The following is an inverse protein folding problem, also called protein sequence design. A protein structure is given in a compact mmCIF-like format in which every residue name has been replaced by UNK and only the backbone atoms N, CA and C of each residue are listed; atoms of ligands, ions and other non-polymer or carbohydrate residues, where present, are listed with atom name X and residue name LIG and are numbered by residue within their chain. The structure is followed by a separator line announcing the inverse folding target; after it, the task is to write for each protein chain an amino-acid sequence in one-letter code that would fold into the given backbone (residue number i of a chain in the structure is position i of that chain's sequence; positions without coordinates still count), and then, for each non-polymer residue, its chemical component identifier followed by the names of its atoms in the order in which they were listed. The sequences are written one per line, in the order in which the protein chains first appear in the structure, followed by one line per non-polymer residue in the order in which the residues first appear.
data_IF_131474363561
#
_entry.id   IF_131474363561
#
_cell.length_a   1.000
_cell.length_b   1.000
_cell.length_c   1.000
_cell.angle_alpha   90.00
_cell.angle_beta   90.00
_cell.angle_gamma   90.00
#
_symmetry.space_group_name_H-M   'P 1'
#
loop_
_entity.id
_entity.type
_entity.pdbx_description
1 polymer ?
#
# COMPACT_ATOMS: atom_id res chain seq x y z
N UNK A 1 31.93 1.34 7.42
CA UNK A 1 30.51 1.86 6.57
C UNK A 1 29.36 0.87 7.66
N UNK A 2 28.19 2.02 8.24
CA UNK A 2 27.27 1.63 8.53
C UNK A 2 26.22 1.23 7.78
N UNK A 3 26.46 -0.08 7.82
CA UNK A 3 24.84 -0.65 7.05
C UNK A 3 24.10 -0.63 8.05
N UNK A 4 23.32 0.82 8.55
CA UNK A 4 22.50 0.64 9.41
C UNK A 4 21.15 0.23 8.70
N UNK A 5 20.79 -0.63 9.05
CA UNK A 5 19.33 -1.72 8.73
C UNK A 5 18.08 -0.70 9.56
N UNK A 6 18.21 0.32 8.48
CA UNK A 6 16.88 1.04 9.07
C UNK A 6 15.82 0.40 7.98
N UNK A 7 15.03 -0.13 8.65
CA UNK A 7 13.51 -0.17 7.92
C UNK A 7 13.43 0.82 7.06
N UNK A 8 14.13 1.29 5.43
CA UNK A 8 14.00 2.80 5.26
C UNK A 8 12.38 3.11 5.04
N UNK A 9 12.19 4.42 5.07
CA UNK A 9 10.54 5.14 4.48
C UNK A 9 10.35 4.25 3.03
N UNK A 10 11.82 4.50 2.56
CA UNK A 10 11.81 4.14 0.97
C UNK A 10 11.21 2.34 0.83
N UNK A 11 11.17 1.86 1.47
CA UNK A 11 10.90 0.55 1.09
C UNK A 11 9.39 0.45 1.20
N UNK A 12 8.75 1.02 1.88
CA UNK A 12 7.31 1.33 2.61
C UNK A 12 6.71 2.31 1.14
N UNK A 13 7.66 3.53 0.30
CA UNK A 13 7.19 4.10 -0.74
C UNK A 13 6.70 3.35 -1.97
N UNK A 14 7.99 2.10 -2.12
CA UNK A 14 8.08 1.15 -3.12
C UNK A 14 7.17 0.28 -2.82
N UNK A 15 6.65 -0.15 -1.58
CA UNK A 15 5.45 -0.57 -1.45
C UNK A 15 4.09 -0.24 -2.44
N UNK A 16 4.37 1.04 -1.97
CA UNK A 16 2.41 1.94 -2.79
C UNK A 16 2.92 2.44 -4.04
N UNK A 17 4.64 2.56 -4.53
CA UNK A 17 4.74 3.01 -5.67
C UNK A 17 5.23 1.72 -6.85
N UNK A 18 5.55 1.23 -6.51
CA UNK A 18 6.14 0.21 -7.24
C UNK A 18 4.83 -0.98 -7.69
N UNK A 19 4.90 -0.77 -8.89
CA UNK A 19 3.98 -1.90 -9.83
C UNK A 19 4.42 -2.81 -9.94
N UNK A 20 3.64 -3.95 -10.07
CA UNK A 20 3.49 -5.11 -10.44
C UNK A 20 3.92 -5.46 -12.08
N UNK A 21 5.90 -5.62 -12.31
CA UNK A 21 6.00 -5.80 -13.84
C UNK A 21 5.61 -6.90 -14.61
N UNK A 22 4.59 -8.17 -13.79
CA UNK A 22 4.58 -9.15 -14.20
C UNK A 22 3.51 -9.99 -13.44
N UNK A 23 2.30 -10.55 -13.69
CA UNK A 23 1.40 -11.67 -13.28
C UNK A 23 0.29 -10.81 -13.83
N UNK A 24 -1.01 -11.71 -13.13
CA UNK A 24 -2.13 -11.31 -12.86
C UNK A 24 -1.87 -9.96 -12.82
N UNK A 25 -2.20 -9.08 -11.96
CA UNK A 25 -2.01 -7.63 -11.08
C UNK A 25 -1.18 -6.71 -11.46
N UNK A 26 -0.34 -7.16 -13.20
CA UNK A 26 0.25 -6.30 -13.44
C UNK A 26 -0.55 -4.82 -13.86
N UNK A 27 0.85 -3.85 -13.76
CA UNK A 27 0.32 -2.77 -13.52
C UNK A 27 -0.37 -1.90 -12.34
N UNK A 28 -0.27 -2.86 -11.20
CA UNK A 28 -1.09 -2.97 -9.74
C UNK A 28 0.20 -2.26 -8.73
N UNK A 29 -0.20 -1.35 -8.06
CA UNK A 29 0.62 -1.23 -7.21
C UNK A 29 1.03 -2.61 -5.98
N UNK A 30 1.99 -2.57 -5.23
CA UNK A 30 2.40 -4.11 -4.28
C UNK A 30 1.39 -3.69 -3.34
N UNK A 31 1.19 -2.74 -3.01
CA UNK A 31 -0.10 -2.00 -1.45
C UNK A 31 -1.15 -2.59 -1.79
N UNK A 32 -1.50 -2.51 -3.55
CA UNK A 32 -3.15 -2.68 -4.01
C UNK A 32 -3.42 -4.64 -3.72
N UNK A 33 -2.23 -5.13 -3.56
CA UNK A 33 -2.93 -6.36 -3.59
C UNK A 33 -3.22 -7.14 -3.10
N UNK A 34 -4.55 -8.23 -3.05
CA UNK A 34 -5.10 -8.75 -2.23
C UNK A 34 -4.64 -10.03 -1.49
N UNK A 35 -4.75 -9.91 -0.27
CA UNK A 35 -3.73 -11.07 0.56
C UNK A 35 -4.12 -12.46 0.35
N UNK A 36 -4.89 -12.59 -0.42
CA UNK A 36 -4.88 -14.26 -1.15
C UNK A 36 -3.79 -14.33 -2.37
N UNK A 37 -3.33 -13.32 -3.08
CA UNK A 37 -2.59 -13.88 -3.75
C UNK A 37 -0.85 -13.05 -3.12
N UNK A 38 -0.64 -12.63 -2.27
CA UNK A 38 0.34 -12.47 -1.33
C UNK A 38 0.82 -14.02 -0.49
N UNK A 39 -0.50 -14.29 -0.16
CA UNK A 39 -0.50 -15.99 0.41
C UNK A 39 0.21 -16.80 -0.60
N UNK A 40 -0.31 -17.15 -1.80
CA UNK A 40 -0.19 -17.69 -2.71
C UNK A 40 1.50 -17.47 -2.79
N UNK A 41 2.81 -16.33 -3.48
CA UNK A 41 3.42 -16.43 -3.00
C UNK A 41 4.47 -16.54 -2.01
N UNK A 42 3.56 -16.91 -0.56
CA UNK A 42 4.06 -17.61 0.36
C UNK A 42 4.19 -19.08 0.10
N UNK A 43 3.59 -19.37 -0.20
CA UNK A 43 3.42 -21.22 -0.67
C UNK A 43 4.10 -21.12 -1.87
N UNK A 44 4.17 -20.32 -3.28
CA UNK A 44 5.15 -20.33 -4.37
C UNK A 44 6.39 -20.71 -4.12
N UNK A 45 7.39 -19.46 -3.33
CA UNK A 45 7.82 -18.66 -3.06
C UNK A 45 8.42 -17.17 -3.81
N UNK A 46 8.70 -16.23 -3.05
CA UNK A 46 8.96 -15.35 -3.62
C UNK A 46 10.33 -15.17 -4.19
N UNK A 47 10.21 -14.14 -5.55
CA UNK A 47 11.22 -13.79 -6.18
C UNK A 47 12.25 -13.14 -5.88
N UNK A 48 13.58 -14.00 -6.40
CA UNK A 48 14.77 -13.16 -6.09
C UNK A 48 14.68 -11.83 -6.62
N UNK A 49 15.46 -10.74 -5.41
CA UNK A 49 15.99 -9.21 -5.94
C UNK A 49 14.87 -8.35 -5.10
N UNK A 50 14.80 -7.26 -5.42
CA UNK A 50 13.91 -6.14 -4.83
C UNK A 50 12.42 -6.46 -4.48
N UNK A 51 11.96 -6.63 -6.16
CA UNK A 51 10.74 -7.17 -5.49
C UNK A 51 10.10 -8.29 -5.02
N UNK A 52 10.90 -9.83 -4.61
CA UNK A 52 10.72 -10.13 -3.43
C UNK A 52 11.32 -9.66 -2.15
N UNK A 53 11.45 -9.26 -1.84
CA UNK A 53 12.04 -8.18 -0.92
C UNK A 53 10.68 -7.20 0.03
N UNK A 54 10.27 -6.78 -0.91
CA UNK A 54 8.79 -5.89 -1.10
C UNK A 54 7.86 -6.62 -0.94
N UNK A 55 7.35 -8.15 -1.71
CA UNK A 55 6.58 -8.97 -1.63
C UNK A 55 6.43 -9.70 0.29
N UNK A 56 7.97 -9.88 0.23
CA UNK A 56 7.93 -10.52 1.41
C UNK A 56 7.47 -9.41 2.54
N UNK A 57 7.95 -8.14 2.97
CA UNK A 57 7.74 -7.40 3.46
C UNK A 57 6.18 -6.69 3.69
N UNK A 58 5.43 -6.76 2.14
CA UNK A 58 4.26 -6.64 2.06
C UNK A 58 3.06 -7.60 2.97
N UNK A 59 3.53 -8.87 2.79
CA UNK A 59 3.24 -10.33 3.38
C UNK A 59 3.32 -10.32 5.07
N UNK A 60 4.56 -9.45 5.82
CA UNK A 60 4.47 -9.06 7.04
C UNK A 60 4.09 -8.35 7.30
N UNK A 61 3.45 -7.24 6.55
CA UNK A 61 2.72 -6.18 7.64
C UNK A 61 1.59 -6.91 7.03
N UNK A 62 0.97 -6.84 5.85
CA UNK A 62 -0.56 -7.67 6.36
C UNK A 62 -0.72 -9.12 7.20
N UNK A 63 0.26 -9.59 7.20
CA UNK A 63 0.25 -11.02 8.25
C UNK A 63 0.08 -9.76 9.94
N UNK A 64 0.99 -9.67 10.24
CA UNK A 64 0.61 -8.58 11.18
C UNK A 64 -0.16 -7.46 11.73
N UNK A 65 -1.45 -7.40 10.33
CA UNK A 65 -2.53 -6.48 10.81
C UNK A 65 -2.45 -4.79 10.82
N UNK A 66 -0.68 -4.98 10.39
CA UNK A 66 -0.58 -3.59 10.10
C UNK A 66 -0.70 -2.36 8.94
N UNK A 67 -1.13 -3.09 8.19
CA UNK A 67 -2.12 -2.37 6.95
C UNK A 67 -2.79 -0.97 7.00
N UNK A 68 -3.89 -1.04 8.73
CA UNK A 68 -4.36 -0.01 8.98
C UNK A 68 -3.72 1.53 9.53
N UNK A 69 -1.92 0.86 9.28
CA UNK A 69 -0.98 2.14 10.07
C UNK A 69 -0.79 2.56 9.34
N UNK A 70 0.24 1.45 8.24
CA UNK A 70 0.48 2.39 6.79
C UNK A 70 -0.76 3.23 6.36
N UNK A 71 -2.10 2.65 6.21
CA UNK A 71 -2.55 3.64 6.01
C UNK A 71 -2.76 5.25 6.18
N UNK A 72 -2.71 4.97 7.79
CA UNK A 72 -3.10 6.03 8.65
C UNK A 72 -1.46 6.75 7.95
N UNK A 73 -0.84 6.47 8.11
CA UNK A 73 0.53 7.24 7.67
C UNK A 73 0.73 7.54 6.56
N UNK A 74 0.23 7.54 5.03
CA UNK A 74 -0.47 7.50 4.07
C UNK A 74 -1.13 8.82 3.96
N UNK A 75 -1.95 8.81 4.90
CA UNK A 75 -2.94 9.78 5.44
C UNK A 75 -2.57 11.09 5.64
N UNK A 76 -2.04 11.19 6.94
CA UNK A 76 -0.79 11.84 6.86
C UNK A 76 0.19 13.00 6.29
N UNK A 77 0.51 11.83 5.71
CA UNK A 77 1.75 12.50 4.45
C UNK A 77 0.91 13.50 3.54
N UNK A 78 -0.84 13.00 3.08
CA UNK A 78 -1.49 13.32 2.30
C UNK A 78 -2.35 14.31 2.50
N UNK A 79 -2.45 14.36 3.97
CA UNK A 79 -3.48 15.80 4.52
C UNK A 79 -2.70 17.33 4.76
N UNK A 80 -1.64 17.38 4.24
CA UNK A 80 -0.94 18.83 3.58
C UNK A 80 -1.78 19.25 2.29
N UNK A 81 -2.86 18.66 1.69
CA UNK A 81 -3.11 19.07 0.53
C UNK A 81 -4.49 18.87 0.07
N UNK A 82 -5.28 17.94 1.06
CA UNK A 82 -6.79 17.68 0.41
C UNK A 82 -7.74 18.26 1.66
N UNK A 83 -7.00 18.72 2.49
CA UNK A 83 -7.79 19.66 3.64
C UNK A 83 -8.25 21.02 3.27
N UNK A 84 -7.73 21.54 2.16
CA UNK A 84 -8.28 22.83 1.63
C UNK A 84 -9.17 22.69 0.27
N UNK A 85 -9.90 21.46 -0.17
CA UNK A 85 -10.64 21.18 -1.07
C UNK A 85 -12.07 20.40 -0.66
N UNK A 86 -12.58 20.74 0.53
CA UNK A 86 -13.67 20.73 0.91
C UNK A 86 -15.17 21.48 0.38
N UNK A 87 -15.05 21.72 -1.33
CA UNK A 87 -16.51 22.87 -1.32
C UNK A 87 -17.57 22.14 -0.97
N UNK A 88 -18.18 22.48 0.33
CA UNK A 88 -19.59 22.83 0.93
C UNK A 88 -20.74 22.44 -0.53
N UNK A 89 -21.24 21.49 -1.00
CA UNK A 89 -22.39 21.38 -1.84
C UNK A 89 -22.92 19.81 -2.07
N UNK A 90 -23.99 19.54 -1.44
CA UNK A 90 -25.04 19.87 -1.59
C UNK A 90 -26.39 19.27 -0.57
N UNK A 91 -26.46 19.76 0.21
CA UNK A 91 -27.68 19.69 1.13
C UNK A 91 -29.01 19.84 -0.06
N UNK A 92 -29.13 19.46 -1.22
CA UNK A 92 -30.10 19.19 -1.37
C UNK A 92 -31.25 18.55 -1.55
N UNK A 93 -32.02 18.97 -1.09
CA UNK A 93 -33.77 17.42 -0.16
C UNK A 93 -34.29 17.20 -1.62
N UNK A 94 -34.61 16.19 -1.45
CA UNK A 94 -35.47 15.02 -1.87
C UNK A 94 -36.42 14.14 -1.00
N UNK A 95 -37.35 15.17 -0.29
CA UNK A 95 -38.76 14.72 0.04
C UNK A 95 -39.23 14.12 -1.69
N UNK A 96 -39.47 13.38 -1.69
CA UNK A 96 -40.62 13.10 -2.51
C UNK A 96 -41.36 12.33 -1.89
N UNK A 97 -42.78 12.74 -1.57
CA UNK A 97 -44.25 12.02 -1.06
C UNK A 97 -44.19 10.18 -1.02
#
# INVERSE_FOLDING_TARGET
MAENVLMDKNDLIQLVTLKMPYGKYKDRVIADLPGHYLNWFAREGFPRGELGRLLQLMQEIDHNGLKGLLQLMQEIDHNGLKGLLLPLRQNAGISHD
#
